data_IF_462595864410
#
_entry.id   IF_462595864410
#
_cell.length_a   1.000
_cell.length_b   1.000
_cell.length_c   1.000
_cell.angle_alpha   90.00
_cell.angle_beta   90.00
_cell.angle_gamma   90.00
#
_symmetry.space_group_name_H-M   'P 1'
#
loop_
_entity.id
_entity.type
_entity.pdbx_description
1 polymer ?
#
# COMPACT_ATOMS: atom_id res chain seq x y z
N UNK A 1 89.46 59.67 40.63
CA UNK A 1 88.79 61.78 39.89
C UNK A 1 90.16 61.86 38.82
N UNK A 2 89.94 61.46 37.58
CA UNK A 2 89.38 62.06 36.84
C UNK A 2 88.95 63.57 36.55
N UNK A 3 89.59 63.88 35.14
CA UNK A 3 89.50 63.75 34.05
C UNK A 3 90.72 64.27 32.84
N UNK A 4 91.61 63.55 32.35
CA UNK A 4 92.23 64.42 30.98
C UNK A 4 91.33 65.06 30.14
N UNK A 5 92.03 66.10 29.34
CA UNK A 5 91.27 66.76 28.39
C UNK A 5 92.70 66.74 27.24
N UNK A 6 91.98 67.16 26.00
CA UNK A 6 92.48 67.54 24.79
C UNK A 6 93.18 66.05 24.04
N UNK A 7 92.90 66.28 22.51
CA UNK A 7 92.67 67.15 21.63
C UNK A 7 91.79 66.66 20.41
N UNK A 8 91.88 68.08 19.93
CA UNK A 8 91.65 68.25 18.34
C UNK A 8 91.50 67.22 17.32
N UNK A 9 90.28 67.66 17.12
CA UNK A 9 89.50 68.21 15.46
C UNK A 9 89.83 67.22 14.50
N UNK A 10 89.45 65.95 13.86
CA UNK A 10 89.55 65.06 12.25
C UNK A 10 88.92 65.65 11.74
N UNK A 11 89.11 66.43 10.54
CA UNK A 11 88.08 66.77 9.70
C UNK A 11 87.78 65.57 8.94
N UNK A 12 86.29 65.79 9.28
CA UNK A 12 85.39 64.60 8.89
C UNK A 12 85.07 65.01 7.20
N UNK A 13 85.38 63.79 6.28
CA UNK A 13 85.22 64.04 5.10
C UNK A 13 83.18 64.30 4.70
N UNK A 14 82.75 64.89 3.98
CA UNK A 14 81.80 64.78 3.69
C UNK A 14 81.44 64.25 2.54
N UNK A 15 81.31 62.73 2.77
CA UNK A 15 80.52 62.26 1.80
C UNK A 15 79.29 62.65 1.26
N UNK A 16 79.04 63.30 0.16
CA UNK A 16 78.28 63.53 -0.57
C UNK A 16 77.78 62.10 -1.10
N UNK A 17 76.49 62.14 -0.18
CA UNK A 17 75.59 61.12 -0.18
C UNK A 17 74.37 61.90 -1.42
N UNK A 18 74.93 61.16 -3.12
CA UNK A 18 73.94 61.21 -3.83
C UNK A 18 72.31 60.50 -3.88
N UNK A 19 71.64 61.75 -3.66
CA UNK A 19 70.52 60.68 -3.15
C UNK A 19 69.88 59.55 -4.30
N UNK A 20 69.80 58.46 -3.35
CA UNK A 20 69.30 57.22 -4.14
C UNK A 20 68.04 57.61 -4.35
N UNK A 21 67.84 57.30 -6.04
CA UNK A 21 66.30 57.33 -6.39
C UNK A 21 65.30 56.19 -6.10
N UNK A 22 64.88 56.62 -5.05
CA UNK A 22 64.08 55.09 -5.10
C UNK A 22 62.50 55.53 -5.56
N UNK A 23 62.43 54.56 -6.66
CA UNK A 23 60.82 54.37 -7.31
C UNK A 23 60.34 53.50 -6.41
N UNK A 24 58.74 53.71 -6.23
CA UNK A 24 57.77 52.92 -5.37
C UNK A 24 56.73 52.91 -6.22
N UNK A 25 56.33 51.51 -6.54
CA UNK A 25 55.07 50.87 -7.52
C UNK A 25 53.88 50.47 -6.97
N UNK A 26 52.64 50.38 -6.92
CA UNK A 26 51.86 49.87 -6.14
C UNK A 26 51.11 48.61 -7.13
N UNK A 27 51.02 47.76 -6.30
CA UNK A 27 50.24 46.31 -7.05
C UNK A 27 49.57 45.48 -5.91
N UNK A 28 47.80 45.51 -6.56
CA UNK A 28 47.06 45.15 -5.38
C UNK A 28 47.66 44.16 -5.16
N UNK A 29 47.50 43.72 -3.87
CA UNK A 29 48.02 41.95 -3.13
C UNK A 29 46.96 41.15 -3.18
N UNK A 30 46.98 39.65 -3.88
CA UNK A 30 46.55 38.70 -3.65
C UNK A 30 46.84 37.92 -2.60
N UNK A 31 46.28 37.81 -1.58
CA UNK A 31 46.86 36.36 -1.03
C UNK A 31 45.91 34.88 -1.34
N UNK A 32 47.14 33.96 -1.28
CA UNK A 32 46.90 32.82 -1.34
C UNK A 32 46.12 32.80 -0.11
N UNK A 33 44.93 31.98 -0.16
CA UNK A 33 44.04 31.36 0.62
C UNK A 33 44.81 30.06 1.11
N UNK A 34 45.12 30.04 2.37
CA UNK A 34 45.81 28.83 3.36
C UNK A 34 44.64 27.70 2.93
N UNK A 35 44.73 26.71 2.52
CA UNK A 35 43.90 25.65 2.28
C UNK A 35 42.69 25.97 2.04
N UNK A 36 41.89 26.52 0.45
CA UNK A 36 40.69 27.04 0.48
C UNK A 36 39.94 26.39 1.60
N UNK A 37 39.01 27.34 2.36
CA UNK A 37 38.12 27.00 3.06
C UNK A 37 37.06 25.92 2.51
N UNK A 38 37.12 26.20 1.60
CA UNK A 38 36.09 25.26 0.38
C UNK A 38 36.64 23.92 0.56
N UNK A 39 37.99 23.76 0.37
CA UNK A 39 38.28 21.87 0.19
C UNK A 39 38.21 21.13 1.34
N UNK A 40 38.15 22.05 2.38
CA UNK A 40 37.79 21.22 3.91
C UNK A 40 35.85 21.24 4.05
N UNK A 41 35.27 22.30 3.68
CA UNK A 41 34.04 22.11 3.21
C UNK A 41 33.64 20.83 2.37
N UNK A 42 34.34 20.95 1.27
CA UNK A 42 34.26 19.49 0.49
C UNK A 42 34.11 18.42 0.75
N UNK A 43 35.12 18.02 1.40
CA UNK A 43 36.24 16.53 2.24
C UNK A 43 34.46 16.45 3.03
N UNK A 44 34.45 17.48 3.88
CA UNK A 44 32.96 17.19 4.90
C UNK A 44 31.81 17.22 4.38
N UNK A 45 31.33 17.61 3.24
CA UNK A 45 30.10 17.54 2.80
C UNK A 45 30.29 16.13 1.80
N UNK A 46 31.18 15.62 1.04
CA UNK A 46 32.03 14.46 0.61
C UNK A 46 31.35 12.67 1.68
N UNK A 47 32.42 13.14 3.18
CA UNK A 47 32.06 12.49 3.83
C UNK A 47 30.57 12.20 4.20
N UNK A 48 29.40 13.41 4.17
CA UNK A 48 28.54 13.02 4.57
C UNK A 48 27.29 12.51 3.68
N UNK A 49 27.97 13.13 2.18
CA UNK A 49 26.82 11.99 1.20
C UNK A 49 27.61 10.38 1.21
N UNK A 50 29.07 9.89 1.62
CA UNK A 50 29.01 8.85 1.92
C UNK A 50 27.68 7.70 2.59
N UNK A 51 28.00 8.52 3.97
CA UNK A 51 27.54 8.40 5.18
C UNK A 51 25.90 7.99 4.32
N UNK A 52 25.25 9.10 3.46
CA UNK A 52 24.00 9.31 3.06
C UNK A 52 23.84 7.70 1.97
N UNK A 53 24.43 7.78 1.36
CA UNK A 53 24.58 6.80 0.09
C UNK A 53 24.73 5.29 1.22
N UNK A 54 25.13 4.75 2.28
CA UNK A 54 25.51 3.70 3.03
C UNK A 54 23.86 3.60 3.62
N UNK A 55 22.96 4.93 4.36
CA UNK A 55 21.90 4.89 4.90
C UNK A 55 20.81 4.64 3.77
N UNK A 56 20.99 4.73 2.05
CA UNK A 56 20.31 4.47 1.39
C UNK A 56 20.31 3.09 0.84
N UNK A 57 21.54 2.80 0.59
CA UNK A 57 21.51 1.29 0.54
C UNK A 57 20.64 0.40 1.56
N UNK A 58 20.98 0.33 2.85
CA UNK A 58 20.36 0.06 4.36
C UNK A 58 18.93 -0.26 3.89
N UNK A 59 18.28 1.01 3.58
CA UNK A 59 16.73 1.24 3.36
C UNK A 59 16.74 0.64 1.96
N UNK A 60 16.92 0.38 1.29
CA UNK A 60 16.61 0.01 0.21
C UNK A 60 16.55 -1.71 0.17
N UNK A 61 17.99 -2.49 0.68
CA UNK A 61 17.48 -3.71 1.53
C UNK A 61 16.51 -3.98 2.45
N UNK A 62 16.15 -3.26 3.21
CA UNK A 62 14.92 -3.24 4.13
C UNK A 62 13.62 -3.35 3.28
N UNK A 63 13.56 -2.38 2.40
CA UNK A 63 12.48 -2.14 1.33
C UNK A 63 11.94 -3.82 0.58
N UNK A 64 13.46 -3.87 0.10
CA UNK A 64 13.14 -5.50 -0.63
C UNK A 64 12.97 -6.30 0.01
N UNK A 65 13.35 -6.56 1.67
CA UNK A 65 12.73 -7.70 2.64
C UNK A 65 11.87 -7.62 2.66
N UNK A 66 10.76 -6.69 2.66
CA UNK A 66 9.17 -6.35 3.00
C UNK A 66 8.57 -6.20 1.74
N UNK A 67 8.94 -6.36 1.05
CA UNK A 67 8.57 -6.75 -0.37
C UNK A 67 8.35 -8.41 -0.42
N UNK A 68 9.63 -9.22 -0.37
CA UNK A 68 9.37 -10.55 -0.40
C UNK A 68 8.81 -11.33 0.99
N UNK A 69 8.34 -10.33 1.98
CA UNK A 69 7.49 -10.70 3.67
C UNK A 69 6.18 -10.48 2.46
N UNK A 70 5.74 -9.63 1.75
CA UNK A 70 4.65 -9.26 1.19
C UNK A 70 4.08 -10.28 0.36
N UNK A 71 5.08 -10.75 -0.27
CA UNK A 71 4.95 -11.71 -1.24
C UNK A 71 4.92 -12.85 -0.69
N UNK A 72 5.68 -13.66 0.36
CA UNK A 72 5.31 -14.76 1.08
C UNK A 72 4.04 -14.71 1.59
N UNK A 73 3.48 -13.71 2.09
CA UNK A 73 2.00 -13.35 2.46
C UNK A 73 0.81 -13.69 1.45
N UNK A 74 1.18 -12.98 0.32
CA UNK A 74 0.59 -13.13 -0.57
C UNK A 74 0.13 -14.12 -1.11
N UNK A 75 1.07 -15.14 -1.30
CA UNK A 75 1.11 -16.35 -1.79
C UNK A 75 0.65 -17.22 -0.94
N UNK A 76 0.62 -17.23 0.26
CA UNK A 76 -0.06 -17.85 1.42
C UNK A 76 -1.71 -17.74 1.32
N UNK A 77 -2.32 -16.44 1.16
CA UNK A 77 -3.89 -16.05 0.87
C UNK A 77 -4.01 -15.89 -0.33
N UNK A 78 -3.34 -16.71 -1.47
CA UNK A 78 -4.15 -17.47 -2.43
C UNK A 78 -4.92 -18.61 -2.58
N UNK A 79 -4.42 -19.64 -1.84
CA UNK A 79 -5.20 -20.97 -1.65
C UNK A 79 -6.39 -20.85 -0.53
N UNK A 80 -6.12 -19.63 0.34
CA UNK A 80 -7.04 -19.54 1.10
C UNK A 80 -8.61 -19.05 0.93
N UNK A 81 -8.27 -17.85 -0.41
CA UNK A 81 -9.65 -17.50 -1.00
C UNK A 81 -9.86 -18.39 -2.46
N UNK A 82 -9.04 -19.19 -2.84
CA UNK A 82 -9.53 -20.31 -3.58
C UNK A 82 -10.42 -21.42 -3.13
N UNK A 83 -10.12 -21.59 -1.35
CA UNK A 83 -10.69 -22.58 -0.74
C UNK A 83 -12.13 -21.67 0.03
N UNK A 84 -11.98 -20.20 0.23
CA UNK A 84 -13.16 -19.52 0.22
C UNK A 84 -14.48 -19.31 -0.91
N UNK A 85 -13.43 -19.41 -2.33
CA UNK A 85 -15.00 -19.53 -3.55
C UNK A 85 -15.29 -20.58 -3.60
N UNK A 86 -14.44 -21.95 -3.36
CA UNK A 86 -15.32 -23.29 -3.73
C UNK A 86 -15.96 -23.70 -2.81
N UNK A 87 -15.61 -23.01 -1.25
CA UNK A 87 -16.70 -23.48 -0.12
C UNK A 87 -17.96 -22.77 -0.33
N UNK A 88 -18.25 -21.20 -0.86
CA UNK A 88 -19.25 -20.76 -0.66
C UNK A 88 -20.19 -21.24 -1.93
N UNK A 89 -19.34 -21.92 -2.88
CA UNK A 89 -20.40 -23.00 -4.10
C UNK A 89 -20.59 -23.86 -3.30
N UNK A 90 -19.99 -24.82 -2.35
CA UNK A 90 -20.75 -25.97 -1.81
C UNK A 90 -21.79 -25.86 -1.02
N UNK A 91 -21.73 -24.63 0.00
CA UNK A 91 -22.47 -24.22 0.69
C UNK A 91 -24.00 -23.75 0.16
N UNK A 92 -23.98 -23.04 -1.05
CA UNK A 92 -25.04 -22.80 -1.87
C UNK A 92 -25.82 -24.08 -2.54
N UNK A 93 -24.98 -24.75 -3.20
CA UNK A 93 -25.59 -26.22 -3.75
C UNK A 93 -26.02 -27.14 -2.47
N UNK A 94 -25.05 -27.30 -1.17
CA UNK A 94 -25.70 -27.79 -0.30
C UNK A 94 -27.47 -27.12 0.33
N UNK A 95 -27.76 -25.94 0.42
CA UNK A 95 -28.51 -24.98 0.53
C UNK A 95 -29.63 -25.45 -0.22
N UNK A 96 -29.74 -25.52 -1.41
CA UNK A 96 -30.26 -25.90 -2.71
C UNK A 96 -30.82 -27.25 -2.24
N UNK A 97 -30.03 -28.16 -1.91
CA UNK A 97 -30.41 -29.52 -1.31
C UNK A 97 -31.46 -29.52 -0.56
N UNK A 98 -30.54 -29.26 0.50
CA UNK A 98 -31.54 -28.71 1.81
C UNK A 98 -33.25 -28.54 1.71
N UNK A 99 -33.37 -27.55 1.04
CA UNK A 99 -33.89 -26.90 0.58
C UNK A 99 -35.47 -27.89 -0.26
N UNK A 100 -34.89 -28.17 -0.92
CA UNK A 100 -35.82 -29.23 -1.54
C UNK A 100 -35.93 -30.52 -0.81
N UNK A 101 -35.28 -31.02 -0.06
CA UNK A 101 -35.68 -32.24 0.97
C UNK A 101 -36.53 -31.80 1.56
N UNK A 102 -36.64 -30.46 2.05
CA UNK A 102 -37.57 -29.52 3.26
C UNK A 102 -39.12 -29.94 2.60
N UNK A 103 -39.55 -29.43 1.63
CA UNK A 103 -40.00 -29.13 0.58
C UNK A 103 -40.67 -31.00 -0.04
N UNK A 104 -39.99 -31.72 -0.21
CA UNK A 104 -40.48 -33.51 -0.27
C UNK A 104 -40.85 -33.94 1.25
N UNK A 105 -40.26 -33.47 2.38
CA UNK A 105 -40.72 -33.64 3.53
C UNK A 105 -42.40 -33.49 4.04
N UNK A 106 -42.64 -32.21 3.22
CA UNK A 106 -43.83 -31.37 3.80
C UNK A 106 -44.83 -31.98 3.02
N UNK A 107 -44.38 -31.58 1.54
CA UNK A 107 -45.08 -32.53 0.49
C UNK A 107 -45.92 -34.16 1.04
N UNK A 108 -45.00 -34.42 0.96
CA UNK A 108 -45.07 -36.48 1.78
C UNK A 108 -45.71 -36.15 3.00
N UNK A 109 -45.55 -35.22 4.08
CA UNK A 109 -46.73 -35.02 5.38
C UNK A 109 -48.05 -34.84 5.12
N UNK A 110 -47.98 -33.48 4.06
CA UNK A 110 -49.62 -33.55 3.61
C UNK A 110 -50.34 -34.47 2.96
N UNK A 111 -49.72 -35.01 2.35
CA UNK A 111 -50.30 -35.88 1.42
C UNK A 111 -50.41 -37.47 1.87
N UNK A 112 -50.03 -38.06 3.17
CA UNK A 112 -50.47 -38.93 3.80
C UNK A 112 -51.39 -38.90 5.03
N UNK A 113 -51.55 -37.47 4.70
CA UNK A 113 -53.01 -36.98 5.94
C UNK A 113 -54.25 -36.33 5.14
N UNK A 114 -54.06 -36.73 4.04
CA UNK A 114 -55.23 -36.48 3.19
C UNK A 114 -56.39 -37.02 3.13
N UNK A 115 -56.15 -38.60 3.70
CA UNK A 115 -56.98 -40.16 3.48
C UNK A 115 -57.67 -39.33 4.81
N UNK A 116 -56.82 -39.28 6.25
CA UNK A 116 -57.35 -39.11 7.28
C UNK A 116 -58.60 -37.75 7.45
N UNK A 117 -58.51 -37.16 6.31
CA UNK A 117 -59.25 -35.87 6.29
C UNK A 117 -60.35 -36.43 5.95
N UNK A 118 -60.79 -37.14 5.02
CA UNK A 118 -62.31 -37.84 4.14
C UNK A 118 -62.76 -38.96 5.40
N UNK A 119 -62.01 -39.09 6.60
CA UNK A 119 -62.78 -40.18 7.74
C UNK A 119 -62.90 -39.70 8.88
N UNK A 120 -62.79 -38.45 9.61
CA UNK A 120 -63.86 -37.69 10.39
C UNK A 120 -64.40 -36.92 10.27
N UNK A 121 -66.19 -37.49 9.62
CA UNK A 121 -66.70 -36.98 10.30
C UNK A 121 -67.51 -37.33 11.63
N UNK A 122 -66.96 -36.55 12.31
CA UNK A 122 -67.25 -36.43 14.10
C UNK A 122 -68.75 -35.44 13.63
N UNK A 123 -70.05 -35.80 13.76
CA UNK A 123 -71.11 -35.00 13.79
C UNK A 123 -70.59 -34.29 15.06
N UNK A 124 -70.26 -32.52 15.21
CA UNK A 124 -70.15 -32.40 16.20
C UNK A 124 -71.02 -30.52 15.65
N UNK A 125 -72.87 -30.92 15.91
CA UNK A 125 -73.45 -29.89 15.80
C UNK A 125 -74.54 -30.93 16.40
N UNK A 126 -74.95 -30.27 17.35
CA UNK A 126 -76.08 -31.09 17.78
C UNK A 126 -77.24 -29.88 17.23
N UNK A 127 -78.48 -30.03 16.65
CA UNK A 127 -79.20 -29.75 15.90
C UNK A 127 -79.89 -28.38 17.20
N UNK A 128 -78.98 -26.93 17.88
CA UNK A 128 -79.48 -26.42 18.23
C UNK A 128 -80.19 -24.93 17.33
N UNK A 129 -81.39 -24.41 17.26
CA UNK A 129 -81.31 -23.88 16.56
C UNK A 129 -80.86 -22.35 15.89
N UNK A 130 -80.52 -22.64 14.53
CA UNK A 130 -79.42 -21.42 13.71
C UNK A 130 -80.39 -20.86 13.95
N UNK A 131 -80.73 -19.78 13.81
CA UNK A 131 -81.71 -18.51 13.96
C UNK A 131 -80.98 -18.19 12.57
N UNK A 132 -82.20 -18.14 11.62
CA UNK A 132 -81.56 -18.17 10.10
C UNK A 132 -81.69 -16.59 9.56
N UNK A 133 -81.97 -15.94 10.43
CA UNK A 133 -81.95 -14.30 10.52
C UNK A 133 -80.31 -13.83 10.07
N UNK A 134 -79.40 -13.97 11.15
CA UNK A 134 -78.09 -14.29 10.92
C UNK A 134 -76.99 -15.16 10.04
N UNK A 135 -77.65 -15.34 9.23
CA UNK A 135 -77.35 -16.12 7.96
C UNK A 135 -76.71 -14.99 6.77
N UNK A 136 -78.00 -13.86 6.40
CA UNK A 136 -78.17 -12.96 5.36
C UNK A 136 -76.89 -12.07 6.25
N UNK A 137 -76.40 -11.69 7.44
CA UNK A 137 -75.96 -10.60 7.81
C UNK A 137 -74.20 -11.07 7.22
N UNK A 138 -73.64 -12.18 7.48
CA UNK A 138 -72.17 -12.60 7.02
C UNK A 138 -72.19 -12.70 5.68
N UNK A 139 -73.18 -13.07 4.67
CA UNK A 139 -73.20 -13.62 3.31
C UNK A 139 -72.43 -12.21 2.84
N UNK A 140 -71.37 -11.09 3.17
CA UNK A 140 -71.32 -10.40 1.90
C UNK A 140 -69.56 -10.55 1.66
N UNK A 141 -70.00 -11.41 0.71
CA UNK A 141 -68.96 -11.89 -0.57
C UNK A 141 -69.76 -12.00 -1.85
N UNK A 142 -69.62 -11.66 -2.66
CA UNK A 142 -69.82 -11.71 -3.75
C UNK A 142 -70.55 -12.60 -4.42
N UNK A 143 -71.57 -13.04 -4.85
CA UNK A 143 -72.62 -14.48 -5.27
C UNK A 143 -71.12 -15.34 -6.31
N UNK A 144 -70.90 -16.28 -5.95
CA UNK A 144 -70.26 -17.36 -6.71
C UNK A 144 -71.67 -18.19 -6.90
N UNK A 145 -71.71 -18.40 -7.79
CA UNK A 145 -73.17 -19.09 -8.23
C UNK A 145 -72.30 -20.98 -8.09
N UNK A 146 -73.65 -21.57 -8.20
CA UNK A 146 -73.40 -23.05 -7.63
C UNK A 146 -72.45 -23.67 -8.76
N UNK A 147 -72.12 -23.17 -9.68
CA UNK A 147 -71.48 -23.43 -10.88
C UNK A 147 -70.33 -23.22 -11.00
N UNK A 148 -70.13 -22.06 -10.30
CA UNK A 148 -68.60 -21.85 -9.90
C UNK A 148 -67.90 -22.20 -8.69
N UNK A 149 -68.38 -22.69 -7.72
CA UNK A 149 -68.43 -23.53 -6.69
C UNK A 149 -68.35 -24.79 -7.02
N UNK A 150 -68.81 -25.49 -7.74
CA UNK A 150 -68.95 -27.09 -8.53
C UNK A 150 -67.62 -26.66 -9.11
N UNK A 151 -66.94 -25.75 -10.26
CA UNK A 151 -66.31 -25.17 -11.07
C UNK A 151 -64.71 -25.66 -10.09
N UNK A 152 -64.85 -24.53 -8.68
CA UNK A 152 -63.62 -24.91 -7.74
C UNK A 152 -63.56 -25.57 -7.03
N UNK A 153 -64.48 -26.68 -6.77
CA UNK A 153 -64.61 -28.27 -6.34
C UNK A 153 -64.26 -28.91 -7.17
N UNK A 154 -64.57 -28.81 -8.68
CA UNK A 154 -63.82 -29.82 -9.83
C UNK A 154 -62.70 -29.37 -9.76
N UNK A 155 -61.54 -28.20 -9.84
CA UNK A 155 -60.65 -27.92 -10.31
C UNK A 155 -59.29 -27.94 -9.09
N UNK A 156 -60.54 -28.01 -7.78
CA UNK A 156 -59.76 -28.91 -6.50
C UNK A 156 -59.42 -30.36 -6.89
N UNK A 157 -60.81 -31.37 -7.42
CA UNK A 157 -60.72 -32.17 -7.40
C UNK A 157 -59.25 -32.74 -8.48
N UNK A 158 -59.76 -31.68 -9.92
CA UNK A 158 -58.32 -32.42 -10.81
C UNK A 158 -57.43 -32.10 -10.36
N UNK A 159 -56.98 -30.58 -9.36
CA UNK A 159 -55.43 -30.47 -8.70
C UNK A 159 -55.19 -32.00 -7.91
N UNK A 160 -56.34 -32.04 -7.08
CA UNK A 160 -55.65 -33.37 -6.46
C UNK A 160 -55.40 -34.56 -6.66
N UNK A 161 -56.48 -34.78 -8.35
CA UNK A 161 -55.99 -35.40 -9.04
C UNK A 161 -54.41 -35.52 -10.03
N UNK A 162 -53.46 -34.62 -9.76
CA UNK A 162 -52.26 -34.18 -10.34
C UNK A 162 -51.81 -34.11 -9.16
N UNK A 163 -51.86 -33.69 -7.91
CA UNK A 163 -51.26 -33.92 -6.79
C UNK A 163 -50.61 -35.00 -6.78
N UNK A 164 -51.01 -36.47 -7.22
CA UNK A 164 -50.55 -37.62 -7.75
C UNK A 164 -49.05 -37.80 -8.31
N UNK A 165 -48.41 -36.56 -8.47
CA UNK A 165 -47.26 -36.57 -8.80
C UNK A 165 -45.94 -36.84 -7.90
N UNK A 166 -46.40 -36.34 -6.57
CA UNK A 166 -44.96 -35.88 -5.98
C UNK A 166 -43.98 -35.26 -6.61
N UNK A 167 -44.19 -33.56 -7.05
CA UNK A 167 -43.25 -33.46 -7.87
C UNK A 167 -42.23 -32.74 -7.51
N UNK A 168 -42.05 -32.64 -6.10
CA UNK A 168 -41.14 -31.91 -5.29
C UNK A 168 -40.06 -33.04 -5.50
N UNK A 169 -40.37 -34.62 -5.32
CA UNK A 169 -39.52 -35.43 -5.11
C UNK A 169 -38.86 -35.92 -7.18
N UNK A 170 -39.04 -35.18 -7.59
CA UNK A 170 -38.34 -34.98 -8.74
C UNK A 170 -37.79 -34.07 -9.24
N UNK A 171 -38.04 -32.65 -8.33
CA UNK A 171 -37.19 -31.88 -8.41
C UNK A 171 -35.99 -32.17 -7.72
N UNK A 172 -36.16 -32.39 -6.95
CA UNK A 172 -34.96 -33.26 -5.76
C UNK A 172 -34.44 -34.13 -6.77
N UNK A 173 -34.81 -35.16 -6.84
CA UNK A 173 -34.03 -35.93 -7.83
C UNK A 173 -33.25 -35.22 -8.89
N UNK A 174 -33.94 -34.48 -9.52
CA UNK A 174 -33.15 -33.36 -10.19
C UNK A 174 -31.84 -33.11 -10.40
N UNK A 175 -32.15 -31.99 -8.62
CA UNK A 175 -30.86 -31.69 -8.40
C UNK A 175 -29.83 -32.33 -7.78
N UNK A 176 -30.30 -33.49 -7.30
CA UNK A 176 -29.22 -34.41 -6.66
C UNK A 176 -29.00 -34.82 -7.87
N UNK A 177 -29.04 -35.43 -8.90
CA UNK A 177 -28.41 -35.74 -10.09
C UNK A 177 -27.67 -35.01 -10.57
N UNK A 178 -27.70 -33.78 -10.76
CA UNK A 178 -26.98 -32.80 -11.47
C UNK A 178 -25.74 -32.31 -10.36
N UNK A 179 -25.68 -32.91 -8.81
CA UNK A 179 -25.05 -32.25 -7.76
C UNK A 179 -23.97 -33.71 -7.56
N UNK A 180 -23.16 -34.14 -8.72
CA UNK A 180 -22.13 -34.85 -9.29
C UNK A 180 -21.17 -34.91 -8.18
N UNK A 181 -21.24 -34.68 -6.93
CA UNK A 181 -19.90 -35.02 -6.20
C UNK A 181 -20.63 -35.19 -4.30
N UNK A 182 -21.79 -35.34 -4.16
CA UNK A 182 -22.24 -35.71 -3.08
C UNK A 182 -22.99 -36.99 -2.11
N UNK A 183 -21.63 -38.34 -2.25
CA UNK A 183 -21.34 -39.42 -2.28
C UNK A 183 -23.15 -39.63 -1.45
N UNK A 184 -23.17 -39.20 -0.21
CA UNK A 184 -24.58 -39.25 0.94
C UNK A 184 -25.99 -39.33 -0.24
N UNK A 185 -25.76 -38.62 -1.11
CA UNK A 185 -27.05 -38.17 -1.39
C UNK A 185 -27.74 -39.24 -2.54
N UNK A 186 -26.60 -40.60 -3.39
CA UNK A 186 -26.94 -41.65 -4.20
C UNK A 186 -27.84 -42.32 -3.07
N UNK A 187 -27.76 -43.05 -1.64
CA UNK A 187 -28.81 -43.78 -1.21
C UNK A 187 -30.13 -42.98 -0.86
N UNK A 188 -30.05 -41.95 -0.81
CA UNK A 188 -31.72 -41.54 -1.16
C UNK A 188 -31.95 -41.59 -2.51
N UNK A 189 -30.99 -41.13 -3.36
CA UNK A 189 -31.58 -41.46 -4.81
C UNK A 189 -32.20 -42.98 -5.15
N UNK A 190 -31.74 -43.65 -4.56
CA UNK A 190 -32.48 -44.92 -4.71
C UNK A 190 -33.64 -45.47 -4.40
N UNK A 191 -33.79 -44.79 -3.08
CA UNK A 191 -35.09 -44.46 -2.14
C UNK A 191 -36.13 -43.46 -3.03
N UNK A 192 -35.54 -42.60 -3.56
CA UNK A 192 -36.60 -42.25 -4.37
C UNK A 192 -37.03 -42.92 -5.38
N UNK A 193 -36.00 -43.45 -6.27
CA UNK A 193 -36.80 -44.40 -7.39
C UNK A 193 -37.17 -45.36 -7.14
N UNK A 194 -36.83 -46.20 -5.66
CA UNK A 194 -37.60 -47.34 -5.31
C UNK A 194 -39.40 -47.01 -5.20
N UNK A 195 -39.55 -46.15 -4.34
CA UNK A 195 -40.40 -45.15 -3.96
C UNK A 195 -41.24 -45.03 -5.36
N UNK A 196 -41.12 -43.90 -6.22
CA UNK A 196 -41.30 -43.96 -7.63
C UNK A 196 -41.78 -44.94 -8.29
N UNK A 197 -41.02 -45.99 -8.07
CA UNK A 197 -41.42 -47.39 -8.89
C UNK A 197 -42.61 -48.44 -7.79
N UNK A 198 -42.04 -48.66 -7.00
CA UNK A 198 -43.34 -48.78 -6.04
C UNK A 198 -44.90 -48.48 -6.09
N UNK A 199 -44.91 -46.74 -6.18
CA UNK A 199 -46.31 -46.34 -6.65
C UNK A 199 -46.87 -46.57 -7.91
N UNK A 200 -45.77 -46.95 -9.39
CA UNK A 200 -46.35 -47.00 -10.17
C UNK A 200 -46.74 -48.35 -10.26
N UNK A 201 -46.53 -49.35 -9.90
CA UNK A 201 -46.71 -50.48 -9.47
C UNK A 201 -48.46 -50.57 -9.00
N UNK A 202 -48.15 -49.93 -7.66
CA UNK A 202 -49.60 -49.65 -7.43
C UNK A 202 -50.96 -49.19 -7.62
N UNK A 203 -50.21 -48.26 -8.58
CA UNK A 203 -51.26 -47.53 -9.50
C UNK A 203 -52.21 -48.14 -10.59
N UNK A 204 -51.21 -48.98 -11.53
CA UNK A 204 -52.09 -50.10 -12.43
C UNK A 204 -52.84 -51.09 -12.01
N UNK A 205 -52.65 -51.46 -10.47
CA UNK A 205 -53.07 -52.52 -9.86
C UNK A 205 -54.83 -52.17 -9.05
N UNK A 206 -55.31 -50.83 -9.12
CA UNK A 206 -56.63 -50.57 -9.02
C UNK A 206 -57.44 -50.56 -7.41
N UNK A 207 -56.31 -51.80 -6.91
CA UNK A 207 -56.66 -52.08 -5.57
C UNK A 207 -56.62 -51.18 -4.12
N UNK A 208 -55.46 -50.50 -4.17
CA UNK A 208 -55.25 -49.70 -3.17
C UNK A 208 -55.86 -48.88 -2.52
N UNK A 209 -57.10 -48.81 -1.93
CA UNK A 209 -58.09 -47.61 -1.10
C UNK A 209 -57.11 -47.85 -0.16
N UNK A 210 -55.98 -47.47 0.42
CA UNK A 210 -55.67 -47.30 1.55
C UNK A 210 -53.85 -47.61 1.86
N UNK A 211 -53.41 -46.40 2.25
CA UNK A 211 -51.88 -46.29 2.76
C UNK A 211 -50.91 -46.38 1.50
N UNK A 212 -50.21 -45.03 0.91
CA UNK A 212 -49.27 -45.18 0.28
C UNK A 212 -48.57 -46.19 0.44
N UNK A 213 -47.51 -47.36 -0.44
CA UNK A 213 -46.85 -47.92 0.09
C UNK A 213 -45.28 -47.18 0.20
N UNK A 214 -44.39 -47.58 0.94
CA UNK A 214 -42.89 -47.37 0.89
C UNK A 214 -43.13 -45.75 1.65
N UNK A 215 -44.11 -44.96 2.01
CA UNK A 215 -44.16 -43.87 2.30
C UNK A 215 -43.24 -43.30 4.00
N UNK A 216 -43.54 -44.42 4.88
CA UNK A 216 -42.27 -44.21 6.18
C UNK A 216 -40.96 -44.29 5.74
N UNK A 217 -40.65 -45.31 4.59
CA UNK A 217 -39.55 -45.44 4.66
C UNK A 217 -38.64 -44.02 3.40
N UNK A 218 -39.62 -43.26 3.26
CA UNK A 218 -39.23 -42.71 2.24
C UNK A 218 -39.14 -41.13 3.11
N UNK A 219 -40.80 -41.00 4.01
CA UNK A 219 -39.87 -40.07 4.86
C UNK A 219 -39.26 -40.01 6.02
N UNK A 220 -38.90 -41.19 6.65
CA UNK A 220 -37.38 -41.55 7.24
C UNK A 220 -36.19 -41.24 6.54
N UNK A 221 -35.99 -41.68 5.53
CA UNK A 221 -34.92 -41.45 4.51
C UNK A 221 -34.19 -40.14 4.34
N UNK A 222 -35.79 -39.26 3.86
CA UNK A 222 -35.56 -37.88 3.82
C UNK A 222 -34.94 -37.10 4.87
N UNK A 223 -35.92 -37.54 6.41
CA UNK A 223 -35.41 -36.96 7.79
C UNK A 223 -33.93 -37.33 7.73
N UNK A 224 -33.26 -38.54 8.27
CA UNK A 224 -32.10 -39.21 7.77
C UNK A 224 -31.10 -38.26 7.22
N UNK A 225 -31.70 -37.77 5.80
CA UNK A 225 -30.62 -36.96 5.16
C UNK A 225 -30.35 -35.64 5.34
N UNK A 226 -31.65 -35.10 6.17
CA UNK A 226 -31.61 -33.61 6.50
C UNK A 226 -31.05 -33.29 8.09
N UNK A 227 -30.53 -34.64 8.78
CA UNK A 227 -29.80 -34.81 9.14
C UNK A 227 -28.60 -34.40 9.16
N UNK A 228 -28.10 -35.57 8.67
CA UNK A 228 -26.61 -35.79 7.93
C UNK A 228 -26.07 -33.92 7.60
N UNK A 229 -27.06 -33.22 6.35
CA UNK A 229 -26.93 -32.24 6.51
C UNK A 229 -26.60 -30.85 7.04
N UNK A 230 -27.72 -31.05 8.23
CA UNK A 230 -27.52 -29.72 9.51
C UNK A 230 -26.08 -30.53 10.36
N UNK A 231 -26.23 -31.65 10.32
CA UNK A 231 -24.54 -31.82 11.59
C UNK A 231 -23.17 -31.64 10.46
N UNK A 232 -23.31 -31.64 9.33
CA UNK A 232 -22.23 -31.49 8.26
C UNK A 232 -22.42 -29.64 7.91
N UNK A 233 -22.86 -29.28 8.21
CA UNK A 233 -23.57 -27.71 8.00
C UNK A 233 -22.32 -27.00 9.34
N UNK A 234 -22.87 -27.92 10.55
CA UNK A 234 -22.21 -27.67 11.65
C UNK A 234 -20.89 -27.65 11.44
N UNK A 235 -20.58 -28.28 11.41
CA UNK A 235 -18.32 -28.42 11.07
C UNK A 235 -18.27 -27.86 9.78
N UNK A 236 -18.72 -27.63 8.93
CA UNK A 236 -18.23 -26.59 8.03
C UNK A 236 -18.43 -25.34 8.31
N UNK A 237 -19.21 -24.70 9.19
CA UNK A 237 -18.65 -23.57 9.69
C UNK A 237 -17.70 -23.28 10.36
N UNK A 238 -17.69 -24.44 11.51
CA UNK A 238 -16.03 -24.14 12.33
C UNK A 238 -14.72 -23.76 11.56
N UNK A 239 -15.08 -24.93 10.42
CA UNK A 239 -13.64 -24.67 9.36
C UNK A 239 -13.85 -23.46 9.06
N UNK A 240 -14.86 -23.09 8.25
CA UNK A 240 -14.94 -21.76 7.78
C UNK A 240 -14.42 -20.31 8.71
N UNK A 241 -14.99 -20.85 10.14
CA UNK A 241 -14.73 -19.54 10.84
C UNK A 241 -12.62 -19.28 11.08
N UNK A 242 -12.16 -20.79 10.91
CA UNK A 242 -11.13 -20.92 11.43
C UNK A 242 -10.20 -20.67 10.04
N UNK A 243 -10.61 -20.70 8.35
CA UNK A 243 -9.93 -19.95 7.90
C UNK A 243 -10.11 -18.64 7.40
N UNK A 244 -11.08 -18.16 7.38
CA UNK A 244 -11.44 -16.37 7.41
C UNK A 244 -10.77 -16.11 8.55
N UNK A 245 -10.36 -16.79 9.49
CA UNK A 245 -10.15 -15.75 10.78
C UNK A 245 -8.10 -16.00 10.37
N UNK A 246 -7.86 -17.25 9.48
CA UNK A 246 -6.68 -17.07 9.26
C UNK A 246 -6.12 -16.16 7.84
N UNK A 247 -7.26 -15.99 7.28
CA UNK A 247 -7.33 -14.57 5.90
C UNK A 247 -6.87 -13.76 6.58
N UNK A 248 -8.21 -12.92 8.00
CA UNK A 248 -8.03 -11.89 8.52
C UNK A 248 -7.13 -11.44 8.94
N UNK A 249 -6.23 -12.22 9.65
CA UNK A 249 -4.93 -12.15 10.26
C UNK A 249 -4.26 -11.68 9.18
N UNK A 250 -4.19 -12.55 7.76
CA UNK A 250 -2.80 -12.18 6.61
C UNK A 250 -3.28 -10.96 6.34
N UNK A 251 -4.43 -10.47 6.28
CA UNK A 251 -4.77 -8.99 5.79
C UNK A 251 -4.35 -8.19 6.59
N UNK A 252 -4.54 -8.39 7.88
CA UNK A 252 -3.61 -7.72 8.71
C UNK A 252 -2.22 -7.11 8.71
N UNK A 253 -1.94 -8.94 8.82
CA UNK A 253 -0.38 -8.56 8.54
C UNK A 253 0.31 -7.88 6.88
N UNK A 254 -0.61 -7.92 6.29
CA UNK A 254 -0.37 -7.59 4.67
C UNK A 254 -0.29 -5.36 5.39
N UNK A 255 -1.45 -5.08 5.81
CA UNK A 255 -1.71 -3.72 5.93
C UNK A 255 -0.28 -3.08 6.86
N UNK A 256 -0.29 -3.93 7.94
CA UNK A 256 0.97 -3.43 8.50
C UNK A 256 2.23 -3.54 7.51
N UNK A 257 2.68 -4.04 7.07
CA UNK A 257 3.84 -4.32 5.95
C UNK A 257 3.83 -3.39 4.91
N UNK A 258 2.32 -2.80 4.00
CA UNK A 258 2.37 -1.54 3.07
C UNK A 258 2.55 -0.79 4.25
N UNK A 259 2.21 -0.35 5.30
CA UNK A 259 2.39 1.27 6.22
C UNK A 259 4.06 0.94 5.99
N UNK A 260 4.82 0.00 6.59
CA UNK A 260 5.92 -0.14 6.80
C UNK A 260 6.77 0.35 5.92
N UNK A 261 6.66 -0.48 4.03
CA UNK A 261 7.02 0.16 3.16
C UNK A 261 7.03 1.34 2.95
N UNK A 262 5.55 2.21 2.82
CA UNK A 262 5.45 3.46 2.50
C UNK A 262 6.43 3.94 3.67
N UNK A 263 6.30 4.05 4.97
CA UNK A 263 7.17 4.82 5.54
C UNK A 263 8.91 4.57 5.29
N UNK A 264 9.56 3.52 4.85
CA UNK A 264 10.49 3.20 4.13
C UNK A 264 10.64 4.09 2.92
N UNK A 265 9.59 4.16 2.01
CA UNK A 265 9.74 4.90 0.95
C UNK A 265 9.54 6.40 1.13
N UNK A 266 8.94 6.95 1.65
CA UNK A 266 9.17 7.79 2.45
C UNK A 266 10.53 8.31 2.79
N UNK A 267 11.09 7.71 3.76
CA UNK A 267 12.55 8.16 4.24
C UNK A 267 13.45 8.22 3.26
N UNK A 268 13.49 7.20 1.80
CA UNK A 268 14.32 6.69 1.02
C UNK A 268 14.26 7.95 0.42
N UNK A 269 13.50 8.73 -0.34
CA UNK A 269 13.36 9.48 -1.34
C UNK A 269 13.53 11.03 -0.30
N UNK A 270 13.45 11.11 0.71
CA UNK A 270 13.82 12.72 1.62
C UNK A 270 15.58 12.41 1.74
N UNK A 271 16.10 11.09 1.82
CA UNK A 271 17.56 10.59 1.82
C UNK A 271 18.10 11.02 0.44
N UNK A 272 17.43 10.89 -0.69
CA UNK A 272 17.66 10.71 -1.73
C UNK A 272 17.79 12.39 -2.41
N UNK A 273 17.03 13.15 -2.02
CA UNK A 273 17.10 14.17 -1.90
C UNK A 273 17.77 15.26 -1.19
N UNK A 274 18.10 14.56 -0.11
CA UNK A 274 19.10 15.62 0.56
C UNK A 274 20.62 15.34 -0.16
N UNK A 275 20.79 13.88 -0.54
CA UNK A 275 22.06 13.73 -1.22
C UNK A 275 21.98 14.53 -2.44
N UNK A 276 20.96 14.46 -3.21
CA UNK A 276 20.92 15.35 -4.23
C UNK A 276 21.24 17.20 -3.81
N UNK A 277 20.85 17.76 -3.27
CA UNK A 277 20.95 18.95 -2.50
C UNK A 277 22.56 19.39 -2.13
N UNK A 278 23.15 18.19 -2.01
CA UNK A 278 24.93 17.90 -1.17
C UNK A 278 25.48 18.18 -2.17
N UNK A 279 25.18 17.21 -3.17
CA UNK A 279 25.90 17.12 -4.78
C UNK A 279 25.78 18.14 -5.11
N UNK A 280 25.09 19.25 -5.45
CA UNK A 280 24.70 20.55 -5.68
C UNK A 280 26.04 21.48 -5.19
N UNK A 281 25.70 21.34 -3.63
CA UNK A 281 26.19 22.45 -2.90
C UNK A 281 28.19 22.02 -3.22
N UNK A 282 28.51 20.30 -3.43
CA UNK A 282 29.98 20.33 -3.58
C UNK A 282 30.42 20.93 -4.68
N UNK A 283 29.12 20.90 -6.14
CA UNK A 283 28.98 21.23 -6.84
C UNK A 283 29.95 22.63 -6.63
N UNK A 284 28.92 23.64 -6.52
CA UNK A 284 29.12 24.73 -6.20
C UNK A 284 30.52 24.93 -5.75
N UNK A 285 30.83 24.39 -4.51
CA UNK A 285 32.51 25.09 -3.67
C UNK A 285 32.94 24.24 -4.31
N UNK A 286 32.97 23.28 -5.37
CA UNK A 286 34.19 22.99 -6.79
C UNK A 286 34.49 24.26 -7.76
N UNK A 287 33.59 24.69 -8.07
CA UNK A 287 33.55 26.23 -8.96
C UNK A 287 33.85 26.87 -7.88
N UNK A 288 33.62 27.43 -6.92
CA UNK A 288 34.39 28.42 -5.92
C UNK A 288 36.06 28.17 -6.02
N UNK A 289 36.75 26.96 -5.41
CA UNK A 289 37.60 26.93 -5.66
C UNK A 289 38.59 27.01 -6.77
N UNK A 290 37.49 26.51 -8.17
CA UNK A 290 38.63 26.49 -9.55
C UNK A 290 38.47 27.81 -9.88
N UNK A 291 37.81 29.11 -9.40
CA UNK A 291 37.88 30.16 -9.47
C UNK A 291 38.80 31.16 -8.51
N UNK A 292 38.66 30.89 -7.01
CA UNK A 292 40.38 30.79 -6.54
C UNK A 292 41.56 30.26 -7.16
N UNK A 293 41.80 29.36 -7.15
CA UNK A 293 42.77 29.13 -8.05
C UNK A 293 43.13 29.82 -8.96
N UNK A 294 42.28 30.05 -9.75
CA UNK A 294 42.46 30.61 -11.45
C UNK A 294 43.23 32.32 -11.03
N UNK A 295 42.24 32.70 -10.15
CA UNK A 295 42.49 34.41 -9.76
C UNK A 295 44.26 34.23 -8.76
N UNK A 296 44.61 33.32 -7.97
CA UNK A 296 45.89 33.50 -7.54
C UNK A 296 46.87 33.07 -9.13
N UNK A 297 46.77 32.45 -9.24
CA UNK A 297 47.74 31.87 -10.69
C UNK A 297 48.01 32.59 -11.44
N UNK A 298 46.93 33.64 -11.45
CA UNK A 298 46.95 35.23 -12.70
C UNK A 298 47.96 36.31 -12.04
N UNK A 299 47.02 36.65 -10.72
CA UNK A 299 48.59 37.27 -9.86
C UNK A 299 49.76 37.16 -9.94
N UNK A 300 49.92 35.39 -9.52
CA UNK A 300 51.20 35.30 -9.36
C UNK A 300 52.20 35.42 -10.85
N UNK A 301 51.43 35.16 -11.95
CA UNK A 301 52.29 35.71 -13.58
C UNK A 301 52.43 37.32 -13.02
N UNK A 302 51.26 38.16 -12.54
CA UNK A 302 51.26 39.63 -12.42
C UNK A 302 52.72 39.50 -11.99
N UNK A 303 53.08 39.04 -10.65
CA UNK A 303 53.96 39.73 -10.00
C UNK A 303 55.45 38.61 -10.26
N UNK A 304 55.48 37.89 -11.26
CA UNK A 304 56.42 37.56 -11.95
C UNK A 304 57.08 38.18 -12.82
N UNK A 305 56.13 39.34 -13.22
CA UNK A 305 55.87 39.84 -14.59
C UNK A 305 56.75 41.30 -13.88
N UNK A 306 56.53 41.54 -12.95
CA UNK A 306 56.63 42.82 -12.56
C UNK A 306 58.28 42.72 -11.34
N UNK A 307 58.57 41.37 -11.39
CA UNK A 307 59.50 40.90 -10.69
C UNK A 307 61.02 41.00 -11.95
N UNK A 308 60.68 40.19 -12.92
CA UNK A 308 61.62 40.40 -14.26
C UNK A 308 61.64 41.80 -15.23
N UNK A 309 60.72 42.93 -14.72
CA UNK A 309 61.17 44.28 -15.50
C UNK A 309 61.70 44.90 -14.03
N UNK A 310 61.68 44.50 -12.72
CA UNK A 310 62.61 44.96 -11.71
C UNK A 310 63.89 44.56 -11.78
N UNK A 311 64.16 43.65 -12.08
CA UNK A 311 65.44 43.02 -12.25
C UNK A 311 66.44 43.80 -13.58
N UNK A 312 65.41 44.10 -15.10
CA UNK A 312 66.05 44.76 -16.30
C UNK A 312 65.86 46.13 -15.30
N UNK A 313 65.65 46.75 -14.49
CA UNK A 313 65.71 48.10 -14.11
C UNK A 313 64.67 49.06 -14.88
N UNK A 314 63.82 48.35 -15.95
CA UNK A 314 63.01 49.13 -16.74
C UNK A 314 61.62 49.79 -15.67
N UNK A 315 61.91 50.87 -15.14
CA UNK A 315 61.02 51.66 -14.45
C UNK A 315 59.98 52.36 -15.44
N UNK A 316 60.14 52.90 -17.21
CA UNK A 316 59.00 53.07 -17.32
C UNK A 316 58.24 51.95 -17.79
N UNK A 317 58.32 50.73 -18.29
CA UNK A 317 57.31 49.67 -18.25
C UNK A 317 56.63 49.29 -16.57
N UNK A 318 57.68 49.37 -15.78
CA UNK A 318 57.12 49.27 -14.31
C UNK A 318 55.76 50.15 -13.73
N UNK A 319 55.98 51.49 -14.09
CA UNK A 319 55.28 52.79 -14.13
C UNK A 319 53.69 52.45 -14.83
N UNK A 320 53.97 52.13 -16.24
CA UNK A 320 52.95 51.67 -16.78
C UNK A 320 52.14 50.16 -16.44
N UNK A 321 52.75 49.33 -16.12
CA UNK A 321 52.48 48.49 -15.29
C UNK A 321 51.46 48.64 -14.55
N UNK A 322 51.77 49.37 -13.38
CA UNK A 322 51.32 49.55 -11.99
C UNK A 322 50.35 50.60 -12.44
N UNK A 323 50.31 51.46 -13.08
CA UNK A 323 49.07 52.18 -13.21
C UNK A 323 47.92 51.57 -14.21
N UNK A 324 48.71 50.68 -14.82
CA UNK A 324 47.01 49.59 -15.56
C UNK A 324 47.01 48.89 -14.48
N UNK A 325 47.20 48.18 -13.91
CA UNK A 325 46.38 46.63 -12.62
C UNK A 325 45.60 48.32 -11.57
N UNK A 326 46.01 49.29 -11.31
CA UNK A 326 45.01 50.14 -10.60
C UNK A 326 44.35 50.85 -10.63
N UNK A 327 43.98 51.43 -12.02
CA UNK A 327 43.36 51.68 -12.85
C UNK A 327 41.83 50.27 -13.01
N UNK A 328 42.74 49.76 -13.65
CA UNK A 328 41.40 48.49 -13.41
C UNK A 328 40.88 47.95 -12.67
N UNK A 329 41.87 47.49 -11.14
CA UNK A 329 41.30 47.26 -9.67
C UNK A 329 40.40 48.31 -9.44
N UNK A 330 40.34 50.12 -9.66
CA UNK A 330 39.51 50.72 -9.29
C UNK A 330 37.98 51.19 -9.90
N UNK A 331 38.61 50.21 -11.46
CA UNK A 331 37.24 50.35 -12.05
C UNK A 331 36.26 49.56 -11.67
N UNK A 332 36.54 48.67 -11.15
CA UNK A 332 36.09 47.13 -10.80
C UNK A 332 35.42 47.75 -9.11
N UNK A 333 36.65 47.82 -8.65
CA UNK A 333 36.03 48.57 -7.30
C UNK A 333 34.98 49.10 -7.06
N UNK A 334 34.77 50.75 -8.03
CA UNK A 334 33.53 51.29 -7.91
C UNK A 334 32.31 51.04 -8.48
N UNK A 335 32.44 50.35 -9.45
CA UNK A 335 31.29 49.50 -10.31
C UNK A 335 30.34 48.37 -10.17
N UNK A 336 31.36 47.72 -9.19
CA UNK A 336 31.14 45.88 -8.72
C UNK A 336 30.76 46.47 -7.20
N UNK A 337 29.90 46.27 -6.31
CA UNK A 337 29.57 46.11 -4.83
C UNK A 337 29.96 44.97 -4.53
N UNK A 338 29.64 43.64 -5.33
CA UNK A 338 29.97 42.01 -5.00
C UNK A 338 31.10 41.89 -4.88
N UNK A 339 31.85 42.78 -5.89
CA UNK A 339 34.09 42.57 -5.62
C UNK A 339 34.20 43.14 -4.71
N UNK A 340 33.81 44.61 -3.92
CA UNK A 340 34.30 44.89 -2.89
C UNK A 340 34.31 44.53 -1.53
N UNK A 341 32.98 43.68 -1.75
CA UNK A 341 32.53 42.92 -0.63
C UNK A 341 32.94 41.26 -0.62
N UNK A 342 33.56 40.84 -1.64
CA UNK A 342 34.45 39.80 -1.95
C UNK A 342 36.04 40.08 -1.13
N UNK A 343 36.22 40.88 -2.03
CA UNK A 343 37.51 41.37 -1.40
C UNK A 343 38.03 42.17 0.33
N UNK A 344 36.89 42.54 0.64
CA UNK A 344 37.01 42.74 2.20
C UNK A 344 37.09 41.52 2.84
N UNK A 345 36.03 40.51 2.32
CA UNK A 345 36.13 39.07 3.05
C UNK A 345 37.49 38.56 3.14
N UNK A 346 37.92 38.46 1.98
CA UNK A 346 38.99 37.88 1.47
C UNK A 346 40.22 38.49 2.36
N UNK A 347 40.19 39.87 2.52
CA UNK A 347 41.34 40.27 3.69
C UNK A 347 41.02 40.09 4.71
N UNK A 348 39.73 40.54 5.45
CA UNK A 348 39.70 39.63 6.69
C UNK A 348 40.00 38.65 7.43
N UNK A 349 39.67 37.15 6.54
CA UNK A 349 40.15 36.03 6.61
C UNK A 349 41.45 35.81 6.52
N UNK A 350 42.38 36.68 5.52
CA UNK A 350 43.67 36.10 5.78
C UNK A 350 44.51 36.96 6.58
N UNK A 351 43.90 38.34 7.39
CA UNK A 351 44.13 38.22 8.99
C UNK A 351 43.63 37.84 10.00
N UNK A 352 42.88 37.22 10.06
CA UNK A 352 42.62 36.16 10.64
C UNK A 352 43.33 34.80 10.82
N UNK A 353 43.66 34.31 9.37
CA UNK A 353 44.97 33.02 9.52
C UNK A 353 46.13 33.57 10.23
N UNK A 354 46.80 34.99 9.63
CA UNK A 354 48.21 35.10 10.13
C UNK A 354 48.02 35.82 11.50
N UNK A 355 47.04 35.89 12.33
CA UNK A 355 47.06 36.06 13.56
C UNK A 355 47.34 34.15 14.17
N UNK A 356 46.37 33.82 13.58
CA UNK A 356 46.30 31.74 14.23
C UNK A 356 47.93 31.52 13.92
N UNK A 357 48.49 31.37 13.09
CA UNK A 357 49.53 31.00 12.66
C UNK A 357 50.73 31.92 13.67
N UNK A 358 50.58 32.88 14.16
CA UNK A 358 51.72 33.39 14.78
C UNK A 358 51.19 33.33 16.40
N UNK A 359 50.29 32.54 16.82
CA UNK A 359 49.71 32.27 17.90
C UNK A 359 50.08 31.02 18.00
N UNK A 360 50.28 30.37 17.02
CA UNK A 360 50.63 28.77 16.80
C UNK A 360 52.30 28.66 16.86
N UNK A 361 53.40 29.65 16.82
CA UNK A 361 54.59 29.55 17.10
C UNK A 361 55.25 30.29 18.61
#
# INVERSE_FOLDING_TARGET
MSSSSNPSSEVAQEDDEVPKLVHQFYFVKLWPSSEPDSISQIKKQELTVEKMNRDICEITNKIKEKISEKDYVASGMRSSYYWKMEWRRRVARKGKILSNLYVALDELCFMNNAPRRRSKKKKCFKEEELDNHNLNALMRHGSMSLAEEKQILRNINTHQRDADKFQSLEVLRNTIKWGYYENHCHKLLREIEQFQNQRKKAAANASAKGKIPGYVSMKNAIKNQIKVFCDESSENRKQEMAECTKIRNAEKKQEVINQELHSLKTKLGEKQKKKGEAYESITKLKQLYDEEVTNYYKYCSLMNKVQHLAEKKDTAALDKLSRYEVDRFMLEWNSNKAFREAYAKKIMQSQQTQKINRDRS
#
